data_IF_400694409315
#
_entry.id   IF_400694409315
#
_cell.length_a   1.000
_cell.length_b   1.000
_cell.length_c   1.000
_cell.angle_alpha   90.00
_cell.angle_beta   90.00
_cell.angle_gamma   90.00
#
_symmetry.space_group_name_H-M   'P 1'
#
loop_
_entity.id
_entity.type
_entity.pdbx_description
1 polymer ?
#
# COMPACT_ATOMS: atom_id res chain seq x y z
N UNK A 1 9.48 10.47 -14.63
CA UNK A 1 9.85 10.05 -13.17
C UNK A 1 11.25 9.66 -13.17
N UNK A 2 12.05 9.52 -11.72
CA UNK A 2 13.11 9.52 -11.54
C UNK A 2 13.12 7.92 -10.77
N UNK A 3 14.08 6.68 -11.45
CA UNK A 3 13.91 5.90 -10.06
C UNK A 3 15.43 6.47 -9.56
N UNK A 4 15.64 6.16 -8.76
CA UNK A 4 17.39 6.89 -8.05
C UNK A 4 17.77 5.06 -7.53
N UNK A 5 18.58 4.68 -7.48
CA UNK A 5 18.96 3.75 -6.76
C UNK A 5 20.29 3.91 -6.11
N UNK A 6 20.23 3.37 -4.84
CA UNK A 6 20.98 4.31 -3.64
C UNK A 6 21.22 3.21 -2.65
N UNK A 7 22.35 3.90 -1.62
CA UNK A 7 22.66 3.06 -0.45
C UNK A 7 21.64 3.89 0.69
N UNK A 8 20.63 3.44 0.41
CA UNK A 8 19.39 4.08 1.62
C UNK A 8 19.40 3.35 2.62
N UNK A 9 18.49 3.45 3.30
CA UNK A 9 17.94 2.69 4.56
C UNK A 9 16.60 2.20 4.41
N UNK A 10 16.06 3.22 3.43
CA UNK A 10 14.74 2.60 2.37
C UNK A 10 14.13 3.37 1.17
N UNK A 11 13.06 2.58 0.84
CA UNK A 11 12.25 2.84 -0.39
C UNK A 11 11.26 3.55 -0.03
N UNK A 12 11.15 4.93 -0.97
CA UNK A 12 10.35 5.94 -0.94
C UNK A 12 10.19 6.37 -2.38
N UNK A 13 8.51 6.59 -2.72
CA UNK A 13 8.35 7.29 -3.73
C UNK A 13 7.55 8.68 -3.26
N UNK A 14 7.95 10.14 -3.88
CA UNK A 14 8.31 11.09 -3.51
C UNK A 14 8.21 12.24 -4.48
N UNK A 15 7.73 13.26 -4.86
CA UNK A 15 8.29 13.97 -5.96
C UNK A 15 8.40 13.64 -7.29
N UNK A 16 7.83 12.92 -7.37
CA UNK A 16 8.04 12.07 -8.76
C UNK A 16 9.63 11.42 -9.68
N UNK A 17 10.09 11.23 -8.09
CA UNK A 17 11.17 10.30 -7.38
C UNK A 17 10.78 9.05 -7.10
N UNK A 18 11.42 7.93 -7.45
CA UNK A 18 10.85 6.36 -6.54
C UNK A 18 12.50 6.23 -6.30
N UNK A 19 12.70 6.77 -4.71
CA UNK A 19 14.07 6.05 -3.89
C UNK A 19 13.82 4.68 -3.86
N UNK A 20 14.68 3.93 -4.74
CA UNK A 20 14.63 2.60 -4.19
C UNK A 20 15.96 1.69 -3.80
N UNK A 21 16.22 1.26 -2.43
CA UNK A 21 17.39 1.33 -1.47
C UNK A 21 17.59 -0.29 -1.95
N UNK A 22 18.23 -0.50 -2.05
CA UNK A 22 18.71 -2.15 -1.88
C UNK A 22 19.24 -2.55 -0.68
N UNK A 23 18.73 -4.04 -0.61
CA UNK A 23 19.23 -4.64 0.14
C UNK A 23 20.92 -5.34 1.07
N UNK A 24 21.26 -5.39 -0.01
CA UNK A 24 23.12 -5.31 0.10
C UNK A 24 23.97 -4.20 -1.27
N UNK A 25 23.21 -2.87 -1.13
CA UNK A 25 23.98 -2.23 -2.15
C UNK A 25 25.65 -2.01 -2.14
N UNK A 26 26.37 -2.28 -3.26
CA UNK A 26 25.53 -2.06 -4.32
C UNK A 26 25.41 -3.18 -5.26
N UNK A 27 25.38 -4.56 -4.42
CA UNK A 27 25.36 -5.62 -4.93
C UNK A 27 23.35 -5.59 -4.87
N UNK A 28 23.02 -6.42 -6.00
CA UNK A 28 21.59 -6.39 -6.60
C UNK A 28 21.00 -7.67 -6.65
N UNK A 29 20.16 -8.17 -6.25
CA UNK A 29 19.22 -9.20 -5.85
C UNK A 29 18.57 -9.78 -7.48
N UNK A 30 18.13 -10.79 -7.99
CA UNK A 30 17.29 -11.15 -8.89
C UNK A 30 15.90 -10.49 -8.75
N UNK A 31 15.65 -10.47 -7.87
CA UNK A 31 14.18 -10.00 -7.23
C UNK A 31 14.02 -8.93 -7.53
N UNK A 32 15.17 -7.92 -6.95
CA UNK A 32 14.99 -6.46 -7.32
C UNK A 32 15.26 -5.97 -8.82
N UNK A 33 16.14 -6.59 -9.54
CA UNK A 33 16.09 -6.13 -10.98
C UNK A 33 14.81 -6.68 -11.49
N UNK A 34 13.89 -7.39 -11.34
CA UNK A 34 12.61 -7.52 -11.47
C UNK A 34 11.83 -6.75 -11.21
N UNK A 35 11.98 -6.02 -10.10
CA UNK A 35 10.69 -5.27 -9.30
C UNK A 35 11.41 -4.16 -10.27
N UNK A 36 12.71 -3.88 -10.67
CA UNK A 36 12.60 -2.40 -11.01
C UNK A 36 12.25 -2.85 -12.68
N UNK A 37 12.50 -3.78 -13.13
CA UNK A 37 12.18 -3.95 -14.53
C UNK A 37 10.49 -3.90 -14.78
N UNK A 38 9.62 -3.73 -13.73
CA UNK A 38 8.37 -4.23 -13.79
C UNK A 38 7.89 -2.54 -13.16
N UNK A 39 8.81 -1.95 -12.82
CA UNK A 39 8.62 -0.11 -12.82
C UNK A 39 8.60 0.41 -13.53
N UNK A 40 9.82 0.44 -14.45
CA UNK A 40 9.98 0.73 -15.65
C UNK A 40 8.68 0.11 -16.89
N UNK A 41 8.50 -0.66 -16.85
CA UNK A 41 7.51 -1.10 -17.68
C UNK A 41 5.93 -0.90 -17.46
N UNK A 42 5.62 -0.51 -16.46
CA UNK A 42 4.34 0.52 -15.31
C UNK A 42 4.36 1.69 -15.83
N UNK A 43 5.76 2.76 -15.81
CA UNK A 43 5.64 3.91 -16.24
C UNK A 43 5.79 3.95 -17.69
N UNK A 44 6.37 3.21 -18.50
CA UNK A 44 5.77 2.79 -19.66
C UNK A 44 4.40 2.92 -20.53
N UNK A 45 4.15 1.91 -19.61
CA UNK A 45 2.50 1.67 -20.30
C UNK A 45 1.69 2.73 -20.05
N UNK A 46 2.00 3.79 -19.04
CA UNK A 46 1.41 4.77 -19.02
C UNK A 46 2.36 6.29 -19.67
N UNK A 47 3.15 5.99 -20.41
CA UNK A 47 3.65 6.83 -21.20
C UNK A 47 4.47 8.03 -20.44
N UNK A 48 4.99 7.57 -19.38
CA UNK A 48 5.81 8.31 -18.46
C UNK A 48 6.98 8.03 -18.94
N UNK A 49 8.42 8.85 -19.28
CA UNK A 49 9.57 8.98 -19.49
C UNK A 49 10.53 8.52 -18.25
N UNK A 50 11.18 7.83 -17.82
CA UNK A 50 11.63 7.21 -16.69
C UNK A 50 13.39 7.12 -16.74
N UNK A 51 13.65 8.08 -16.48
CA UNK A 51 15.21 7.74 -16.12
C UNK A 51 15.74 7.48 -14.59
N UNK A 52 17.39 6.36 -14.52
CA UNK A 52 17.59 5.73 -14.17
C UNK A 52 18.96 6.15 -13.61
N UNK A 53 18.52 6.71 -11.99
CA UNK A 53 19.82 7.26 -11.26
C UNK A 53 20.81 6.50 -10.29
N UNK A 54 21.57 5.73 -10.49
CA UNK A 54 22.39 5.09 -9.61
C UNK A 54 23.89 5.69 -10.23
N UNK A 55 24.87 5.85 -8.86
CA UNK A 55 26.07 6.39 -8.56
C UNK A 55 27.11 5.40 -8.89
N UNK A 56 26.99 4.04 -8.60
CA UNK A 56 27.20 2.97 -9.34
C UNK A 56 27.40 2.66 -10.53
N UNK A 57 27.88 2.38 -11.10
CA UNK A 57 28.30 2.37 -13.09
C UNK A 57 28.22 0.72 -13.22
N UNK A 58 28.36 0.44 -12.57
CA UNK A 58 28.87 -1.41 -12.80
C UNK A 58 26.92 -1.97 -12.60
N UNK A 59 26.71 -1.51 -11.20
CA UNK A 59 25.31 -1.98 -11.07
C UNK A 59 24.36 -1.49 -11.97
N UNK A 60 24.43 0.49 -12.56
CA UNK A 60 23.87 0.62 -12.98
C UNK A 60 23.87 0.21 -14.58
N UNK A 61 24.91 -0.27 -15.18
CA UNK A 61 24.94 -1.60 -16.26
C UNK A 61 24.38 -2.96 -16.13
N UNK A 62 24.63 -3.40 -15.39
CA UNK A 62 23.57 -4.81 -14.78
C UNK A 62 22.31 -4.46 -14.70
N UNK A 63 21.48 -3.37 -14.42
CA UNK A 63 20.27 -3.21 -14.23
C UNK A 63 19.85 -3.18 -15.39
N UNK A 64 20.33 -1.60 -16.62
CA UNK A 64 20.22 -1.77 -18.02
C UNK A 64 20.03 -3.02 -18.67
N UNK A 65 20.98 -3.80 -18.60
CA UNK A 65 21.24 -4.95 -19.15
C UNK A 65 19.94 -6.08 -18.80
N UNK A 66 19.56 -6.00 -17.44
CA UNK A 66 18.12 -6.59 -17.91
C UNK A 66 17.04 -6.26 -18.01
N UNK A 67 17.10 -4.69 -18.45
CA UNK A 67 15.81 -4.31 -18.88
C UNK A 67 15.43 -4.22 -19.89
N UNK A 68 16.57 -4.55 -20.98
CA UNK A 68 17.01 -4.39 -22.03
C UNK A 68 16.51 -5.90 -22.71
N UNK A 69 15.98 -6.74 -21.93
CA UNK A 69 15.22 -8.28 -22.47
C UNK A 69 13.79 -7.97 -22.75
N UNK A 70 13.08 -9.03 -23.35
CA UNK A 70 11.71 -8.86 -23.77
C UNK A 70 10.56 -7.93 -22.64
N UNK A 71 9.52 -7.52 -23.73
CA UNK A 71 8.78 -6.45 -22.50
C UNK A 71 8.20 -7.47 -21.69
N UNK A 72 7.64 -7.16 -20.45
CA UNK A 72 6.72 -7.47 -19.45
C UNK A 72 6.12 -7.00 -20.12
N UNK A 73 4.29 -7.83 -20.11
CA UNK A 73 3.72 -7.53 -20.56
C UNK A 73 2.14 -7.32 -19.09
N UNK A 74 1.51 -6.42 -19.53
CA UNK A 74 0.73 -6.52 -18.10
C UNK A 74 -0.21 -7.59 -17.97
N UNK A 75 -0.66 -8.27 -17.09
CA UNK A 75 -0.81 -7.83 -15.67
C UNK A 75 0.38 -7.84 -15.45
N UNK A 76 1.29 -6.78 -14.25
CA UNK A 76 2.34 -7.08 -14.07
C UNK A 76 2.37 -7.82 -12.73
N UNK A 77 2.89 -9.41 -12.80
CA UNK A 77 2.74 -9.70 -11.34
C UNK A 77 3.87 -10.57 -10.32
N UNK A 78 4.30 -9.95 -9.75
CA UNK A 78 5.39 -10.55 -9.02
C UNK A 78 5.72 -12.08 -8.81
N UNK A 79 7.01 -12.61 -9.72
CA UNK A 79 7.06 -14.03 -9.78
C UNK A 79 7.28 -14.51 -7.93
N UNK A 80 7.79 -13.75 -6.63
CA UNK A 80 7.34 -14.21 -5.92
C UNK A 80 7.27 -13.07 -4.72
N UNK A 81 6.77 -12.87 -3.66
CA UNK A 81 6.36 -12.12 -2.78
C UNK A 81 7.89 -11.00 -2.25
N UNK A 82 9.13 -11.44 -2.47
CA UNK A 82 10.37 -10.53 -2.60
C UNK A 82 10.16 -9.35 -3.25
N UNK A 83 9.85 -9.60 -4.60
CA UNK A 83 9.41 -8.90 -5.64
C UNK A 83 8.61 -7.75 -5.11
N UNK A 84 7.34 -7.88 -4.36
CA UNK A 84 6.53 -6.92 -4.34
C UNK A 84 6.78 -6.58 -2.22
N UNK A 85 8.16 -6.58 -1.95
CA UNK A 85 8.33 -6.32 -0.77
C UNK A 85 8.79 -4.88 -0.38
N UNK A 86 8.82 -4.43 0.58
CA UNK A 86 8.77 -3.19 1.48
C UNK A 86 9.63 -2.91 2.59
N UNK A 87 10.10 -2.03 3.04
CA UNK A 87 10.93 -2.07 4.25
C UNK A 87 9.66 -0.90 5.57
N UNK A 88 9.65 -1.74 6.81
CA UNK A 88 9.64 -1.56 7.63
C UNK A 88 10.09 -0.36 8.76
N UNK A 89 9.50 0.29 9.59
CA UNK A 89 10.32 1.38 10.38
C UNK A 89 11.99 1.02 10.59
N UNK A 90 12.48 -0.29 10.80
CA UNK A 90 13.70 -0.59 11.17
C UNK A 90 14.36 -0.90 9.60
N UNK A 91 13.72 -0.65 8.53
CA UNK A 91 14.61 -0.66 8.01
C UNK A 91 14.84 -2.18 7.66
N UNK A 92 13.84 -2.88 7.68
CA UNK A 92 13.84 -4.37 7.71
C UNK A 92 13.03 -4.70 6.34
N UNK A 93 13.58 -5.81 5.49
CA UNK A 93 12.64 -6.64 4.43
C UNK A 93 11.59 -6.72 4.96
N UNK A 94 10.31 -6.53 4.17
CA UNK A 94 8.79 -6.90 4.99
C UNK A 94 7.94 -7.50 3.81
N UNK A 95 7.51 -8.38 3.72
CA UNK A 95 6.75 -9.60 3.32
C UNK A 95 5.52 -9.53 4.30
N UNK A 96 4.41 -10.12 3.52
CA UNK A 96 3.27 -10.98 4.44
C UNK A 96 2.54 -11.73 3.34
N UNK A 97 1.26 -12.74 3.78
CA UNK A 97 0.47 -13.29 3.43
C UNK A 97 -1.09 -12.53 3.25
N UNK A 98 -1.03 -10.79 3.92
CA UNK A 98 -2.20 -10.27 3.89
C UNK A 98 -1.56 -8.69 3.23
N UNK A 99 -2.68 -7.76 2.79
CA UNK A 99 -2.79 -6.79 2.29
C UNK A 99 -3.51 -5.85 2.97
N UNK A 100 -3.56 -4.69 2.90
CA UNK A 100 -4.58 -3.84 4.20
C UNK A 100 -4.85 -2.46 3.36
N UNK A 101 -5.75 -2.31 3.21
CA UNK A 101 -6.27 -0.62 3.49
C UNK A 101 -6.87 -0.56 4.08
N UNK A 102 -6.11 1.23 4.95
CA UNK A 102 -6.29 1.69 6.12
C UNK A 102 -6.73 2.98 6.12
N UNK A 103 -7.56 3.37 6.64
CA UNK A 103 -8.60 4.73 6.24
C UNK A 103 -9.08 5.29 7.74
N UNK A 104 -9.69 6.46 7.64
CA UNK A 104 -9.97 7.35 8.75
C UNK A 104 -11.31 7.14 8.42
N UNK A 105 -11.89 6.85 10.31
CA UNK A 105 -13.43 6.25 10.56
C UNK A 105 -14.63 6.70 9.33
N UNK A 106 -14.76 8.59 8.98
CA UNK A 106 -15.44 8.49 8.29
C UNK A 106 -15.71 7.98 7.10
N UNK A 107 -14.29 7.77 6.21
CA UNK A 107 -14.33 7.19 4.98
C UNK A 107 -14.50 5.52 5.51
N UNK A 108 -14.37 4.91 6.46
CA UNK A 108 -14.47 3.24 7.14
C UNK A 108 -16.33 3.19 6.75
N UNK A 109 -17.08 4.46 7.52
CA UNK A 109 -18.70 4.15 7.61
C UNK A 109 -18.63 4.21 6.13
N UNK A 110 -18.38 5.00 5.32
CA UNK A 110 -18.31 5.13 3.49
C UNK A 110 -18.58 3.61 3.00
N UNK A 111 -17.23 3.31 3.15
CA UNK A 111 -16.93 1.32 2.59
C UNK A 111 -17.93 0.85 2.87
N UNK A 112 -18.11 0.88 4.22
CA UNK A 112 -19.11 0.12 4.99
C UNK A 112 -20.48 -0.24 4.36
N UNK A 113 -21.61 1.22 3.89
CA UNK A 113 -22.39 1.53 3.54
C UNK A 113 -22.58 1.27 2.19
N UNK A 114 -21.75 1.03 1.20
CA UNK A 114 -21.89 0.88 -0.12
C UNK A 114 -21.16 -0.74 -0.52
N UNK A 115 -20.69 -1.42 0.49
CA UNK A 115 -20.12 -2.65 0.46
C UNK A 115 -18.87 -2.77 -0.26
N UNK A 116 -18.00 -2.02 -0.35
CA UNK A 116 -17.05 -2.00 -1.30
C UNK A 116 -16.11 -0.54 -0.94
N UNK A 117 -14.42 -1.10 -1.38
CA UNK A 117 -13.68 0.33 -1.50
C UNK A 117 -13.42 0.73 -2.58
N UNK A 118 -13.35 1.96 -3.06
CA UNK A 118 -13.28 2.24 -4.35
C UNK A 118 -12.03 3.10 -4.50
N UNK A 119 -11.81 2.73 -5.71
CA UNK A 119 -10.40 4.19 -6.12
C UNK A 119 -11.29 5.27 -5.69
N UNK A 120 -9.67 6.33 -5.61
CA UNK A 120 -10.13 7.82 -5.23
C UNK A 120 -11.19 8.38 -6.34
N UNK A 121 -10.74 8.55 -8.07
CA UNK A 121 -11.85 8.82 -8.71
C UNK A 121 -13.17 8.39 -8.65
N UNK A 122 -13.54 7.12 -7.97
CA UNK A 122 -15.24 6.47 -7.99
C UNK A 122 -15.37 7.26 -7.11
N UNK A 123 -14.41 7.08 -5.50
CA UNK A 123 -14.93 7.04 -4.23
C UNK A 123 -15.32 8.92 -4.00
N UNK A 124 -14.58 9.82 -4.95
CA UNK A 124 -14.63 11.13 -4.74
C UNK A 124 -15.60 11.88 -5.85
N UNK A 125 -15.83 10.85 -6.80
CA UNK A 125 -16.72 11.38 -8.38
C UNK A 125 -16.07 12.84 -8.65
N UNK A 126 -14.79 12.39 -9.02
CA UNK A 126 -14.20 13.44 -9.62
C UNK A 126 -13.33 13.22 -10.55
N UNK A 127 -12.60 13.57 -11.29
CA UNK A 127 -11.95 13.20 -12.48
C UNK A 127 -10.24 13.24 -12.11
N UNK A 128 -9.55 12.19 -12.68
CA UNK A 128 -8.13 12.06 -12.15
C UNK A 128 -6.90 13.20 -12.02
N UNK A 129 -7.43 14.11 -12.93
CA UNK A 129 -6.81 15.40 -13.22
C UNK A 129 -7.22 16.22 -12.45
N UNK A 130 -8.15 16.36 -11.58
CA UNK A 130 -8.63 16.82 -10.41
C UNK A 130 -7.62 16.82 -8.56
N UNK A 131 -7.52 15.35 -8.98
CA UNK A 131 -7.01 14.72 -7.86
C UNK A 131 -5.68 14.82 -7.63
N UNK A 132 -5.09 15.07 -9.17
CA UNK A 132 -3.70 15.16 -9.10
C UNK A 132 -3.27 16.66 -8.41
N UNK A 133 -4.13 17.75 -8.52
CA UNK A 133 -4.25 19.08 -8.23
C UNK A 133 -4.58 19.21 -6.38
N UNK A 134 -4.66 18.31 -6.08
CA UNK A 134 -5.58 18.12 -4.87
C UNK A 134 -4.28 17.90 -3.84
N UNK A 135 -4.56 19.35 -2.63
CA UNK A 135 -3.33 19.40 -1.45
C UNK A 135 -3.16 18.55 -1.02
N UNK A 136 -4.50 17.22 -0.54
CA UNK A 136 -3.85 15.42 0.05
C UNK A 136 -2.47 15.36 -1.10
N UNK A 137 -2.70 15.07 -2.69
CA UNK A 137 -1.86 14.27 -3.50
C UNK A 137 -0.50 15.11 -2.94
N UNK A 138 -0.36 14.77 -1.44
CA UNK A 138 1.12 15.48 -0.75
C UNK A 138 2.35 15.27 -1.54
N UNK A 139 2.16 13.56 -1.88
CA UNK A 139 3.30 12.54 -2.76
C UNK A 139 3.62 13.00 -4.09
N UNK A 140 2.74 13.75 -4.51
CA UNK A 140 2.84 13.82 -6.25
C UNK A 140 2.73 12.82 -6.69
N UNK A 141 1.57 12.22 -6.41
CA UNK A 141 1.09 10.98 -6.82
C UNK A 141 1.21 11.50 -8.69
N UNK A 142 1.26 10.29 -9.69
CA UNK A 142 1.11 10.24 -10.52
C UNK A 142 -0.93 9.90 -11.20
N UNK A 143 -1.19 10.13 -12.39
CA UNK A 143 -2.89 10.16 -12.30
C UNK A 143 -3.53 9.08 -12.14
N UNK A 144 -2.45 8.19 -12.94
CA UNK A 144 -3.45 6.89 -12.78
C UNK A 144 -3.31 5.97 -11.74
N UNK A 145 -2.43 6.52 -10.35
CA UNK A 145 -2.97 6.11 -9.15
C UNK A 145 -3.80 6.47 -8.54
N UNK A 146 -5.02 7.60 -8.78
CA UNK A 146 -6.43 7.70 -8.41
C UNK A 146 -7.42 6.79 -9.06
N UNK A 147 -6.99 5.88 -10.08
CA UNK A 147 -7.76 5.06 -10.56
C UNK A 147 -7.89 3.40 -9.78
N UNK A 148 -6.94 3.27 -8.84
CA UNK A 148 -6.86 2.02 -7.98
C UNK A 148 -7.12 2.60 -7.01
N UNK A 149 -7.51 1.34 -5.98
CA UNK A 149 -7.53 0.60 -4.93
C UNK A 149 -6.02 0.16 -4.26
N UNK A 150 -5.22 1.59 -4.04
CA UNK A 150 -3.76 0.99 -3.53
C UNK A 150 -3.73 0.37 -2.22
N UNK A 151 -3.25 -0.87 -1.88
CA UNK A 151 -2.87 -1.15 -0.93
C UNK A 151 -1.39 -1.49 0.03
N UNK A 152 -0.98 -1.89 0.69
CA UNK A 152 0.22 -2.01 1.49
C UNK A 152 0.38 -3.48 2.13
N UNK A 153 1.36 -4.14 2.42
CA UNK A 153 1.60 -5.19 3.31
C UNK A 153 0.70 -4.92 4.76
N UNK A 154 0.31 -5.68 5.24
CA UNK A 154 -1.08 -5.53 6.34
C UNK A 154 0.46 -5.68 7.45
N UNK A 155 1.51 -5.99 7.98
CA UNK A 155 2.60 -5.53 9.07
C UNK A 155 2.74 -4.31 8.90
N UNK A 156 3.21 -3.63 7.52
CA UNK A 156 3.40 -2.17 7.72
C UNK A 156 2.94 -1.19 8.13
N UNK A 157 3.11 0.01 8.96
CA UNK A 157 2.91 1.23 9.67
C UNK A 157 2.69 2.15 8.47
N UNK A 158 2.52 2.22 7.30
CA UNK A 158 2.41 3.23 6.25
C UNK A 158 0.98 3.12 5.83
N UNK A 159 -0.19 2.73 5.86
CA UNK A 159 -1.40 2.61 6.12
C UNK A 159 -1.91 3.47 7.50
N UNK A 160 -1.44 3.41 8.50
CA UNK A 160 -2.24 4.05 9.27
C UNK A 160 -1.18 5.41 9.79
N UNK A 161 -0.43 5.39 9.25
CA UNK A 161 0.36 6.66 8.90
C UNK A 161 -0.48 7.78 7.99
N UNK A 162 -0.77 7.40 6.66
CA UNK A 162 -1.37 7.83 6.05
C UNK A 162 -3.15 8.40 6.58
N UNK A 163 -3.21 7.37 6.97
CA UNK A 163 -4.75 7.55 7.75
C UNK A 163 -4.23 8.94 8.77
N UNK A 164 -3.82 8.69 9.76
CA UNK A 164 -3.18 9.97 10.40
C UNK A 164 -3.07 10.94 9.91
N UNK A 165 -2.74 11.12 8.44
CA UNK A 165 -2.17 12.54 7.96
C UNK A 165 -3.09 13.07 7.28
N UNK A 166 -4.17 12.20 7.05
CA UNK A 166 -5.55 12.81 6.48
C UNK A 166 -6.59 13.09 7.33
N UNK A 167 -6.33 12.69 8.91
CA UNK A 167 -7.44 12.81 9.86
C UNK A 167 -6.99 14.58 10.37
N UNK A 168 -5.50 14.57 10.15
CA UNK A 168 -4.88 16.34 10.43
C UNK A 168 -5.10 17.00 9.40
N UNK A 169 -4.94 16.53 8.13
CA UNK A 169 -5.02 17.21 7.11
C UNK A 169 -3.25 17.58 6.87
N UNK A 170 -2.37 16.97 7.41
CA UNK A 170 -0.95 17.27 7.37
C UNK A 170 0.17 16.11 7.55
N UNK A 171 1.37 16.25 7.51
CA UNK A 171 1.99 15.18 8.12
C UNK A 171 1.99 14.78 9.67
N UNK A 172 2.17 14.10 10.29
CA UNK A 172 2.09 13.82 12.14
C UNK A 172 3.14 14.28 12.31
N UNK A 173 3.85 14.40 13.47
CA UNK A 173 4.66 14.98 14.02
C UNK A 173 5.18 13.22 15.06
N UNK A 174 6.27 13.45 15.30
CA UNK A 174 6.83 11.89 15.87
C UNK A 174 5.53 11.70 17.34
N UNK A 175 5.20 12.77 17.74
CA UNK A 175 4.21 13.14 19.32
C UNK A 175 3.16 12.25 19.16
N UNK A 176 2.46 12.46 17.63
CA UNK A 176 1.43 12.76 17.04
C UNK A 176 1.63 10.77 16.89
N UNK A 177 2.29 10.27 16.12
CA UNK A 177 2.59 8.88 15.37
C UNK A 177 2.64 7.98 16.95
N UNK A 178 3.13 8.89 18.40
CA UNK A 178 3.54 7.86 19.74
C UNK A 178 2.39 7.94 20.56
N UNK A 179 2.48 9.13 20.94
CA UNK A 179 1.80 9.31 22.52
C UNK A 179 0.16 10.03 22.03
N UNK A 180 0.34 10.54 20.59
CA UNK A 180 -1.42 11.00 20.78
C UNK A 180 -2.06 10.31 19.36
N UNK A 181 -1.51 8.75 19.14
CA UNK A 181 -1.41 8.63 18.19
C UNK A 181 -3.39 7.85 18.09
N UNK A 182 -3.80 8.27 16.95
CA UNK A 182 -5.25 8.18 16.35
C UNK A 182 -5.45 7.05 15.56
N UNK A 183 -5.61 5.42 16.09
CA UNK A 183 -6.14 4.39 14.84
C UNK A 183 -7.08 4.93 13.68
N UNK A 184 -6.75 4.40 12.56
CA UNK A 184 -7.86 3.84 11.65
C UNK A 184 -8.68 3.13 11.61
N UNK A 185 -9.34 2.79 10.66
CA UNK A 185 -10.04 0.91 10.51
C UNK A 185 -9.23 0.60 9.44
N UNK A 186 -8.64 -0.49 9.65
CA UNK A 186 -8.47 -1.33 8.38
C UNK A 186 -8.78 -2.54 8.04
N UNK A 187 -8.93 -2.72 6.75
CA UNK A 187 -9.52 -3.55 5.89
C UNK A 187 -8.97 -4.38 5.55
N UNK A 188 -8.51 -5.95 5.31
CA UNK A 188 -7.39 -6.89 5.32
C UNK A 188 -7.86 -7.85 4.07
N UNK A 189 -7.16 -8.38 3.54
CA UNK A 189 -7.13 -9.42 2.34
C UNK A 189 -5.83 -10.39 1.92
N UNK A 190 -6.16 -11.34 1.47
CA UNK A 190 -5.61 -12.73 1.39
C UNK A 190 -4.60 -11.65 0.20
N UNK A 191 -3.39 -11.65 0.00
CA UNK A 191 -2.52 -11.61 -1.15
C UNK A 191 -2.73 -12.42 -2.50
N UNK A 192 -2.49 -13.63 -1.75
CA UNK A 192 -2.99 -14.70 -2.98
C UNK A 192 -3.90 -14.23 -4.11
N UNK A 193 -5.18 -14.17 -3.10
CA UNK A 193 -6.39 -14.04 -3.79
C UNK A 193 -6.56 -12.54 -4.62
N UNK A 194 -5.98 -11.56 -3.67
CA UNK A 194 -5.80 -9.93 -4.81
C UNK A 194 -5.02 -10.37 -5.61
N UNK A 195 -3.98 -10.87 -5.94
CA UNK A 195 -3.23 -11.30 -7.82
C UNK A 195 -3.94 -11.90 -8.43
N UNK A 196 -4.73 -12.79 -8.22
CA UNK A 196 -5.76 -13.09 -8.88
C UNK A 196 -6.99 -12.36 -9.44
N UNK A 197 -7.25 -11.01 -9.09
CA UNK A 197 -8.70 -10.29 -8.73
C UNK A 197 -8.41 -9.68 -10.01
N UNK A 198 -9.81 -9.23 -10.29
CA UNK A 198 -9.54 -8.57 -12.14
C UNK A 198 -9.38 -7.37 -11.61
N UNK A 199 -8.57 -6.76 -12.35
CA UNK A 199 -7.99 -5.21 -12.33
C UNK A 199 -6.70 -5.24 -11.67
N UNK A 200 -6.11 -6.12 -10.83
CA UNK A 200 -4.84 -6.42 -10.61
C UNK A 200 -3.82 -6.05 -11.58
N UNK A 201 -2.88 -4.79 -10.40
CA UNK A 201 -1.51 -4.60 -11.47
C UNK A 201 -0.55 -4.49 -10.02
N UNK A 202 0.88 -4.71 -10.23
CA UNK A 202 1.68 -4.40 -9.27
C UNK A 202 2.46 -2.95 -10.00
N UNK A 203 2.48 -2.10 -9.78
CA UNK A 203 3.94 -0.88 -10.37
C UNK A 203 5.20 -1.01 -10.24
N UNK A 204 6.05 -2.27 -9.07
CA UNK A 204 7.08 -1.95 -8.56
C UNK A 204 7.29 -1.15 -7.62
N UNK A 205 6.43 -1.06 -7.25
CA UNK A 205 6.56 -0.07 -5.91
C UNK A 205 5.37 -0.41 -4.68
N UNK A 206 3.82 -0.85 -5.08
CA UNK A 206 2.91 -0.86 -3.97
C UNK A 206 2.82 -2.19 -4.73
N UNK A 207 2.57 -2.94 -3.21
CA UNK A 207 2.56 -4.63 -3.24
C UNK A 207 1.11 -5.02 -4.43
N UNK A 208 0.14 -4.27 -3.85
CA UNK A 208 -1.42 -4.44 -4.87
C UNK A 208 -1.71 -3.24 -5.03
N UNK A 209 -2.30 -3.17 -6.90
CA UNK A 209 -3.35 -2.01 -6.61
C UNK A 209 -4.71 -2.81 -7.24
N UNK A 210 -5.50 -2.64 -7.18
CA UNK A 210 -6.70 -2.98 -7.88
C UNK A 210 -7.22 -1.38 -8.51
N UNK A 211 -7.57 -2.11 -10.03
CA UNK A 211 -8.66 -0.77 -10.87
C UNK A 211 -9.69 -0.75 -10.25
N UNK A 212 -9.96 0.64 -9.67
CA UNK A 212 -11.65 0.85 -9.96
C UNK A 212 -12.17 0.47 -8.44
N UNK A 213 -11.91 -0.97 -7.95
CA UNK A 213 -12.64 -1.17 -6.74
C UNK A 213 -12.51 -2.52 -5.99
N UNK A 214 -12.71 -2.58 -4.88
CA UNK A 214 -12.50 -3.98 -4.45
C UNK A 214 -13.70 -4.50 -3.34
N UNK A 215 -14.42 -5.53 -3.61
CA UNK A 215 -15.72 -5.74 -3.03
C UNK A 215 -15.53 -6.22 -1.27
N UNK A 216 -16.19 -5.63 -0.85
CA UNK A 216 -15.77 -6.11 0.86
C UNK A 216 -17.01 -8.07 1.16
N UNK A 217 -17.19 -7.89 0.21
CA UNK A 217 -18.18 -9.64 0.30
C UNK A 217 -17.56 -10.24 -0.20
N UNK A 218 -16.54 -10.83 -0.88
CA UNK A 218 -16.13 -11.55 -1.66
C UNK A 218 -14.78 -11.54 -1.24
N UNK A 219 -14.01 -10.19 -0.75
CA UNK A 219 -12.55 -10.28 -1.06
C UNK A 219 -12.31 -10.33 0.58
N UNK A 220 -12.86 -9.64 1.21
CA UNK A 220 -12.78 -8.77 3.08
C UNK A 220 -12.36 -10.16 3.53
N UNK A 221 -10.72 -10.13 3.77
CA UNK A 221 -10.62 -11.08 4.98
C UNK A 221 -10.52 -10.80 6.31
N UNK A 222 -10.14 -9.74 7.04
CA UNK A 222 -10.80 -9.44 8.44
C UNK A 222 -10.48 -7.66 8.22
N UNK A 223 -11.44 -7.07 8.97
CA UNK A 223 -11.57 -5.40 9.42
C UNK A 223 -11.22 -5.31 10.80
N UNK A 224 -10.29 -4.51 11.04
CA UNK A 224 -10.18 -4.24 12.22
C UNK A 224 -10.38 -2.57 12.92
N UNK A 225 -11.44 -2.60 13.82
CA UNK A 225 -11.92 -1.16 13.94
C UNK A 225 -11.58 -1.03 15.34
N UNK A 226 -10.97 0.19 16.07
CA UNK A 226 -11.26 0.55 17.26
C UNK A 226 -11.84 0.63 17.84
N UNK A 227 -12.09 -0.43 19.25
CA UNK A 227 -13.20 -0.61 20.36
C UNK A 227 -14.27 0.74 20.78
N UNK A 228 -13.40 1.43 20.51
CA UNK A 228 -14.11 3.05 21.14
C UNK A 228 -15.16 3.43 20.18
N UNK A 229 -15.07 3.28 19.12
CA UNK A 229 -15.77 3.79 17.72
C UNK A 229 -16.97 2.98 17.57
N UNK A 230 -16.99 1.28 17.95
CA UNK A 230 -18.08 0.25 17.70
C UNK A 230 -19.07 1.07 17.36
N UNK A 231 -19.77 2.23 18.64
CA UNK A 231 -20.95 2.52 18.34
C UNK A 231 -21.34 3.05 16.75
N UNK A 232 -20.50 3.12 16.50
CA UNK A 232 -20.87 4.28 14.68
C UNK A 232 -20.64 3.53 13.89
N UNK A 233 -20.18 1.90 14.22
CA UNK A 233 -20.87 0.54 13.07
C UNK A 233 -21.46 -0.55 13.10
N UNK A 234 -22.19 -0.35 14.50
CA UNK A 234 -23.31 -1.51 14.75
C UNK A 234 -23.88 -1.84 14.24
N UNK A 235 -24.75 -0.41 13.62
CA UNK A 235 -25.94 -0.73 12.58
C UNK A 235 -25.67 -0.36 10.87
N UNK A 236 -24.23 -0.15 10.60
CA UNK A 236 -24.06 0.03 9.37
C UNK A 236 -23.21 -1.42 8.70
N UNK A 237 -22.94 -2.30 9.68
CA UNK A 237 -21.88 -3.32 8.99
C UNK A 237 -23.18 -4.26 8.34
N UNK A 238 -22.87 -4.36 7.37
CA UNK A 238 -23.53 -5.34 6.47
C UNK A 238 -23.89 -6.81 7.45
N UNK A 239 -24.73 -7.75 7.50
CA UNK A 239 -24.93 -8.65 8.35
C UNK A 239 -23.78 -9.74 7.65
N UNK A 240 -23.45 -9.84 7.33
CA UNK A 240 -22.66 -10.99 5.95
C UNK A 240 -21.19 -10.97 6.11
N UNK A 241 -20.99 -9.59 6.93
CA UNK A 241 -19.24 -9.31 7.61
C UNK A 241 -19.28 -9.32 8.81
N UNK A 242 -20.40 -9.67 9.50
CA UNK A 242 -20.39 -9.89 10.98
C UNK A 242 -19.13 -10.63 11.64
N UNK A 243 -19.00 -11.38 10.59
CA UNK A 243 -17.87 -12.13 11.46
C UNK A 243 -16.71 -12.12 10.85
N UNK A 244 -16.32 -11.18 10.24
CA UNK A 244 -14.85 -10.60 9.58
C UNK A 244 -14.74 -9.64 10.28
N UNK A 245 -15.31 -8.39 10.92
CA UNK A 245 -15.28 -7.49 11.71
C UNK A 245 -14.61 -7.59 13.31
N UNK A 246 -13.68 -7.06 13.48
CA UNK A 246 -13.23 -7.19 14.76
C UNK A 246 -13.36 -5.89 15.25
N UNK A 247 -13.22 -5.46 16.58
CA UNK A 247 -13.55 -4.54 17.18
C UNK A 247 -12.06 -4.76 18.68
N UNK A 248 -10.95 -3.48 18.41
CA UNK A 248 -9.93 -4.05 19.02
C UNK A 248 -9.56 -2.72 20.00
N UNK A 249 -9.11 -2.97 21.11
CA UNK A 249 -9.11 -1.50 22.35
C UNK A 249 -7.65 -1.46 21.94
N UNK A 250 -7.78 0.13 22.38
CA UNK A 250 -6.60 0.90 21.26
C UNK A 250 -6.00 1.20 23.24
N UNK A 251 -5.22 0.82 23.63
CA UNK A 251 -4.83 1.28 25.14
C UNK A 251 -3.63 2.17 25.03
N UNK A 252 -3.57 3.53 24.48
CA UNK A 252 -2.50 4.16 24.15
C UNK A 252 -1.19 3.75 23.13
N UNK A 253 -1.48 2.80 22.47
CA UNK A 253 -0.39 2.15 21.50
C UNK A 253 0.28 3.15 20.81
N UNK A 254 1.51 3.79 20.38
CA UNK A 254 1.94 4.09 19.16
C UNK A 254 1.88 3.42 17.63
N UNK A 255 2.04 3.95 16.62
CA UNK A 255 1.82 3.59 15.54
C UNK A 255 2.27 1.99 14.86
N UNK A 256 3.85 1.70 15.44
CA UNK A 256 4.33 0.61 15.85
C UNK A 256 3.67 -0.27 16.83
N UNK A 257 3.28 -0.19 17.60
CA UNK A 257 2.71 -1.40 18.61
C UNK A 257 1.62 -1.12 18.20
N UNK A 258 0.25 -0.21 17.84
CA UNK A 258 -0.50 -0.51 17.19
C UNK A 258 -0.98 -1.88 16.01
N UNK A 259 0.27 -1.28 15.04
CA UNK A 259 0.31 -1.95 14.11
C UNK A 259 0.77 -3.37 14.02
N UNK A 260 1.38 -3.61 15.21
CA UNK A 260 2.09 -4.78 15.57
C UNK A 260 0.73 -5.76 16.62
N UNK A 261 -0.15 -5.10 17.08
CA UNK A 261 -1.24 -5.58 17.85
C UNK A 261 -1.95 -6.30 16.82
N UNK A 262 -2.41 -4.95 16.38
CA UNK A 262 -3.71 -5.34 15.06
C UNK A 262 -3.28 -6.95 13.78
N UNK A 263 -1.93 -6.77 13.48
CA UNK A 263 -1.42 -7.90 12.85
C UNK A 263 -1.28 -9.32 13.48
N UNK A 264 -1.45 -9.41 14.66
CA UNK A 264 -1.02 -10.73 15.60
C UNK A 264 -2.87 -10.81 15.60
N UNK A 265 -3.71 -10.16 15.30
CA UNK A 265 -4.71 -10.55 14.62
C UNK A 265 -5.18 -10.88 13.74
N UNK A 266 -4.56 -10.24 12.80
CA UNK A 266 -4.95 -10.94 11.48
C UNK A 266 -4.39 -12.14 11.41
N UNK A 267 -3.16 -12.73 12.04
CA UNK A 267 -2.54 -14.06 11.71
C UNK A 267 -3.24 -14.64 12.50
N UNK A 268 -3.92 -14.80 13.62
CA UNK A 268 -4.51 -15.32 14.05
C UNK A 268 -5.92 -16.32 14.02
N UNK A 269 -6.89 -15.64 13.01
CA UNK A 269 -7.74 -15.71 12.22
C UNK A 269 -6.91 -17.05 11.06
N UNK A 270 -6.27 -16.82 10.40
CA UNK A 270 -5.51 -18.01 9.51
C UNK A 270 -5.69 -19.03 9.94
N UNK A 271 -5.57 -19.26 11.60
CA UNK A 271 -6.03 -20.41 11.71
C UNK A 271 -7.09 -21.65 12.09
N UNK A 272 -8.18 -20.90 11.76
CA UNK A 272 -9.79 -21.22 11.91
C UNK A 272 -10.07 -21.44 10.56
N UNK A 273 -9.39 -22.18 9.68
CA UNK A 273 -9.80 -21.88 8.26
C UNK A 273 -9.46 -23.67 7.91
#
# INVERSE_FOLDING_TARGET
MILKIYNGEYSLQWDGIYYLALIDYPNIQEWELEKIAKFIAYEKLHKRQTSIECADSCLKKEILDYIYQPPFLPPFTPTDKRVASTYDLHKSLVTSDYCSHTTTIGAAISIFKIGQILSAVKAFGRDAEELVLDSRNAASDPIDYFDYVMLGWSNTSSGYRLAMERLLGRAPSEEELQEKFIPGVSFHFLYEELIQAPGYMFDGYHVAKIKDMLNLFSELYICIIPTHNKSQFENIIPSRLLDRVYYLDHDGEGLEEWTKKVYRIVLKQSGKG
#
